data_IF_086694109381
#
_entry.id   IF_086694109381
#
_cell.length_a   1.000
_cell.length_b   1.000
_cell.length_c   1.000
_cell.angle_alpha   90.00
_cell.angle_beta   90.00
_cell.angle_gamma   90.00
#
_symmetry.space_group_name_H-M   'P 1'
#
loop_
_entity.id
_entity.type
_entity.pdbx_description
1 polymer ?
#
# COMPACT_ATOMS: atom_id res chain seq x y z
N UNK A 1 -6.01 -4.03 7.07
CA UNK A 1 -5.61 -4.68 5.56
C UNK A 1 -4.42 -3.40 5.20
N UNK A 2 -3.21 -4.05 4.90
CA UNK A 2 -2.18 -2.90 4.17
C UNK A 2 -2.67 -2.81 2.20
N UNK A 3 -2.41 -2.11 1.90
CA UNK A 3 -2.93 -2.46 0.34
C UNK A 3 -1.78 -2.90 -0.42
N UNK A 4 -2.19 -4.06 -1.38
CA UNK A 4 -1.47 -5.19 -1.55
C UNK A 4 -0.13 -4.18 -2.69
N UNK A 5 -0.48 -2.90 -3.41
CA UNK A 5 0.89 -1.75 -3.35
C UNK A 5 1.77 -1.95 -2.68
N UNK A 6 1.53 -1.39 -1.18
CA UNK A 6 2.61 -1.23 -0.59
C UNK A 6 3.68 -2.35 0.03
N UNK A 7 2.93 -3.38 0.23
CA UNK A 7 3.84 -4.56 0.34
C UNK A 7 4.26 -4.96 -0.33
N UNK A 8 4.24 -4.68 -2.04
CA UNK A 8 4.96 -4.72 -2.82
C UNK A 8 5.68 -4.16 -2.84
N UNK A 9 5.74 -3.02 -2.50
CA UNK A 9 7.13 -1.61 -2.59
C UNK A 9 8.00 -1.85 -1.47
N UNK A 10 7.07 -2.07 -0.82
CA UNK A 10 8.01 -2.35 0.61
C UNK A 10 9.41 -3.89 0.53
N UNK A 11 9.21 -4.71 -0.31
CA UNK A 11 9.58 -5.97 -0.67
C UNK A 11 10.46 -5.34 -1.42
N UNK A 12 10.36 -4.42 -2.77
CA UNK A 12 11.22 -4.09 -3.80
C UNK A 12 12.44 -3.39 -2.58
N UNK A 13 12.12 -2.37 -2.02
CA UNK A 13 13.09 -1.82 -1.51
C UNK A 13 13.93 -2.84 -0.21
N UNK A 14 13.08 -3.92 0.39
CA UNK A 14 14.07 -4.94 0.92
C UNK A 14 15.37 -5.36 -0.56
N UNK A 15 14.76 -5.55 -1.26
CA UNK A 15 15.65 -6.51 -2.45
C UNK A 15 16.74 -5.38 -3.18
N UNK A 16 16.40 -4.07 -3.14
CA UNK A 16 17.47 -3.13 -2.89
C UNK A 16 18.57 -3.17 -2.05
N UNK A 17 17.93 -3.49 -0.77
CA UNK A 17 18.95 -3.16 0.29
C UNK A 17 20.27 -4.34 0.29
N UNK A 18 19.09 -5.54 -0.41
CA UNK A 18 19.99 -7.18 -0.07
C UNK A 18 21.02 -7.07 -1.16
N UNK A 19 20.55 -6.52 -2.42
CA UNK A 19 22.01 -6.49 -3.73
C UNK A 19 22.37 -4.99 -3.52
N UNK A 20 22.62 -4.29 -2.62
CA UNK A 20 24.20 -3.49 -1.85
C UNK A 20 24.70 -4.44 -0.90
N UNK A 21 24.25 -4.87 -0.22
CA UNK A 21 24.97 -5.83 0.74
C UNK A 21 25.70 -7.02 0.09
N UNK A 22 25.49 -7.45 -0.84
CA UNK A 22 26.41 -8.42 -1.70
C UNK A 22 27.13 -8.16 -2.72
N UNK A 23 26.74 -6.12 -3.08
CA UNK A 23 27.92 -6.26 -3.84
C UNK A 23 28.52 -5.31 -3.12
N UNK A 24 28.51 -4.54 -2.19
CA UNK A 24 28.91 -4.58 -1.16
C UNK A 24 30.13 -5.42 -0.63
N UNK A 25 29.85 -6.82 -0.14
CA UNK A 25 30.76 -8.10 0.10
C UNK A 25 32.32 -8.11 -0.94
N UNK A 26 31.27 -8.14 -1.94
CA UNK A 26 32.03 -8.65 -3.01
C UNK A 26 33.15 -7.37 -3.28
N UNK A 27 32.42 -6.11 -3.37
CA UNK A 27 34.01 -5.43 -3.80
C UNK A 27 34.54 -5.13 -2.25
N UNK A 28 34.35 -5.28 -1.34
CA UNK A 28 35.81 -5.51 0.20
C UNK A 28 36.02 -6.33 -0.07
N UNK A 29 35.54 -7.89 -0.73
CA UNK A 29 36.62 -8.97 -1.03
C UNK A 29 37.58 -8.57 -2.20
N UNK A 30 37.26 -8.07 -2.95
CA UNK A 30 37.87 -8.04 -4.49
C UNK A 30 39.10 -6.81 -4.45
N UNK A 31 38.46 -5.80 -3.30
CA UNK A 31 39.82 -4.61 -2.67
C UNK A 31 40.54 -5.41 -1.74
N UNK A 32 40.34 -6.00 -0.68
CA UNK A 32 41.16 -6.56 0.09
C UNK A 32 42.22 -7.52 -0.46
N UNK A 33 41.97 -8.33 -1.83
CA UNK A 33 42.66 -9.65 -2.53
C UNK A 33 43.57 -8.81 -3.14
N UNK A 34 43.25 -7.35 -3.43
CA UNK A 34 43.54 -6.44 -4.79
C UNK A 34 45.04 -5.62 -3.71
N UNK A 35 44.53 -5.17 -2.66
CA UNK A 35 45.77 -4.41 -1.41
C UNK A 35 46.99 -4.90 -1.63
N UNK A 36 47.63 -6.28 -1.55
CA UNK A 36 48.97 -6.21 -2.22
C UNK A 36 50.00 -5.18 -3.02
N UNK A 37 48.27 -5.32 -4.38
CA UNK A 37 48.93 -4.79 -5.67
C UNK A 37 48.46 -3.20 -5.55
N UNK A 38 47.98 -3.10 -4.97
CA UNK A 38 47.42 -1.59 -4.64
C UNK A 38 48.83 -0.75 -3.76
N UNK A 39 49.35 -1.26 -2.57
CA UNK A 39 50.32 -0.94 -1.65
C UNK A 39 51.60 -1.20 -2.88
N UNK A 40 51.62 -2.08 -3.93
CA UNK A 40 52.58 -1.86 -5.03
C UNK A 40 52.55 -0.55 -5.52
N UNK A 41 51.56 -0.27 -5.96
CA UNK A 41 51.74 0.88 -7.13
C UNK A 41 52.01 2.17 -5.84
N UNK A 42 51.57 2.57 -4.60
CA UNK A 42 51.25 3.25 -3.76
C UNK A 42 53.01 3.31 -3.63
N UNK A 43 53.31 2.83 -3.37
CA UNK A 43 55.26 2.56 -2.97
C UNK A 43 55.93 2.70 -4.23
N UNK A 44 55.95 2.22 -5.53
CA UNK A 44 56.44 3.01 -6.43
C UNK A 44 56.16 4.17 -6.93
N UNK A 45 54.68 4.85 -6.78
CA UNK A 45 54.56 6.40 -7.01
C UNK A 45 55.32 6.96 -6.17
N UNK A 46 54.93 6.83 -4.89
CA UNK A 46 55.70 7.67 -3.98
C UNK A 46 57.22 7.77 -3.84
N UNK A 47 57.68 6.86 -3.85
CA UNK A 47 59.39 6.47 -4.27
C UNK A 47 60.34 7.21 -5.37
N UNK A 48 59.08 7.26 -6.75
CA UNK A 48 59.79 7.15 -7.84
C UNK A 48 59.74 9.21 -7.84
N UNK A 49 59.26 9.88 -7.01
CA UNK A 49 59.24 11.16 -6.70
C UNK A 49 57.94 11.97 -8.40
N UNK A 50 57.54 10.76 -8.61
CA UNK A 50 55.98 11.07 -9.75
C UNK A 50 54.85 11.87 -9.21
N UNK A 51 54.40 12.79 -9.66
CA UNK A 51 52.90 12.64 -8.92
C UNK A 51 51.77 12.08 -9.13
N UNK A 52 51.29 11.76 -7.53
CA UNK A 52 50.60 10.98 -7.20
C UNK A 52 49.14 11.33 -7.68
N UNK A 53 48.25 10.18 -8.32
CA UNK A 53 46.78 10.25 -8.53
C UNK A 53 46.38 10.03 -7.40
N UNK A 54 45.26 11.25 -6.85
CA UNK A 54 44.82 11.33 -5.94
C UNK A 54 44.07 10.00 -5.69
N UNK A 55 43.41 9.77 -3.83
CA UNK A 55 43.01 8.47 -3.77
C UNK A 55 41.62 8.74 -3.40
N UNK A 56 40.95 10.12 -4.08
CA UNK A 56 39.40 10.36 -3.60
C UNK A 56 38.65 9.57 -4.62
N UNK A 57 39.16 8.65 -5.14
CA UNK A 57 37.66 8.08 -6.01
C UNK A 57 38.67 6.37 -6.59
N UNK A 58 38.01 5.72 -6.16
CA UNK A 58 38.17 3.96 -6.57
C UNK A 58 38.52 4.38 -7.68
N UNK A 59 40.06 3.65 -8.57
CA UNK A 59 40.00 3.57 -9.57
C UNK A 59 39.38 2.63 -10.62
N UNK A 60 38.27 3.73 -10.99
CA UNK A 60 37.95 3.01 -12.48
C UNK A 60 38.50 2.34 -13.59
N UNK A 61 38.53 1.16 -13.32
CA UNK A 61 39.41 0.09 -14.56
C UNK A 61 38.26 -0.38 -15.18
N UNK A 62 38.39 -0.47 -16.56
CA UNK A 62 38.25 -1.14 -17.49
C UNK A 62 37.44 -2.67 -17.41
N UNK A 63 36.27 -3.11 -17.12
CA UNK A 63 35.71 -4.35 -17.33
C UNK A 63 36.54 -5.55 -18.18
N UNK A 64 36.78 -6.51 -17.59
CA UNK A 64 36.92 -7.79 -18.71
C UNK A 64 35.96 -7.99 -19.48
N UNK A 65 36.08 -7.87 -20.99
CA UNK A 65 34.75 -8.61 -21.78
C UNK A 65 34.82 -10.34 -21.43
N UNK A 66 33.74 -10.20 -21.00
CA UNK A 66 33.31 -11.85 -20.54
C UNK A 66 31.48 -11.95 -20.65
N UNK A 67 31.64 -12.30 -21.88
CA UNK A 67 30.42 -12.32 -22.32
C UNK A 67 29.46 -14.13 -21.67
N UNK A 68 28.47 -13.70 -21.23
CA UNK A 68 27.52 -14.30 -20.60
C UNK A 68 26.63 -13.91 -19.43
N UNK A 69 25.76 -12.80 -20.02
CA UNK A 69 24.75 -12.43 -19.02
C UNK A 69 23.70 -13.66 -19.25
N UNK A 70 23.34 -14.11 -18.09
CA UNK A 70 22.09 -14.46 -17.86
C UNK A 70 20.72 -13.57 -17.85
N UNK A 71 20.00 -13.74 -18.63
CA UNK A 71 18.91 -12.21 -19.29
C UNK A 71 18.10 -11.87 -18.06
N UNK A 72 18.00 -11.19 -17.14
CA UNK A 72 17.08 -10.75 -16.06
C UNK A 72 17.31 -9.47 -16.20
N UNK A 73 17.67 -8.88 -17.25
CA UNK A 73 16.89 -6.99 -17.48
C UNK A 73 16.03 -7.04 -18.62
N UNK A 74 14.67 -7.45 -18.05
CA UNK A 74 13.64 -7.01 -18.96
C UNK A 74 12.33 -7.34 -18.36
N UNK A 75 12.09 -6.38 -17.17
CA UNK A 75 10.84 -5.71 -17.14
C UNK A 75 10.93 -5.21 -15.61
N UNK A 76 11.11 -3.84 -15.67
CA UNK A 76 11.32 -2.41 -14.46
C UNK A 76 12.17 -1.44 -15.22
N UNK A 77 10.73 -0.78 -16.16
CA UNK A 77 10.97 0.42 -16.39
C UNK A 77 9.77 1.06 -15.63
N UNK A 78 9.63 1.49 -14.54
CA UNK A 78 9.31 2.83 -14.26
C UNK A 78 10.74 3.58 -13.66
N UNK A 79 10.71 4.81 -14.25
CA UNK A 79 11.86 5.92 -13.86
C UNK A 79 11.39 6.22 -12.49
N UNK A 80 12.08 6.06 -11.73
CA UNK A 80 12.04 6.38 -10.25
C UNK A 80 13.13 7.78 -10.53
N UNK A 81 12.78 8.45 -10.67
CA UNK A 81 13.83 10.07 -10.97
C UNK A 81 14.10 10.23 -9.66
N UNK A 82 15.42 9.71 -9.46
CA UNK A 82 16.44 9.88 -8.33
C UNK A 82 16.84 11.52 -8.61
N UNK A 83 16.90 12.30 -7.83
CA UNK A 83 17.61 13.79 -8.50
C UNK A 83 19.23 13.74 -8.06
N UNK A 84 20.02 13.35 -9.32
CA UNK A 84 21.24 13.47 -9.35
C UNK A 84 21.62 14.65 -9.09
N UNK A 85 21.96 14.76 -7.99
CA UNK A 85 22.42 16.31 -7.52
C UNK A 85 24.06 15.62 -6.70
N UNK A 86 25.01 15.44 -7.98
CA UNK A 86 26.10 15.45 -7.28
C UNK A 86 26.52 16.88 -7.02
N UNK A 87 26.39 16.94 -5.32
CA UNK A 87 26.98 18.13 -4.37
C UNK A 87 28.70 17.81 -4.75
N UNK A 88 28.99 19.00 -5.04
CA UNK A 88 30.41 19.18 -5.34
C UNK A 88 30.58 19.31 -4.17
N UNK A 89 30.79 18.95 -3.31
CA UNK A 89 31.30 19.65 -1.34
C UNK A 89 32.45 20.04 -1.69
N UNK A 90 32.97 21.02 -1.41
CA UNK A 90 33.97 21.64 -1.16
C UNK A 90 34.84 20.44 -0.32
N UNK A 91 36.26 20.01 -1.17
CA UNK A 91 36.70 19.41 -0.08
C UNK A 91 36.95 19.84 1.61
N UNK A 92 36.61 19.08 2.13
CA UNK A 92 37.33 20.13 3.40
C UNK A 92 38.48 20.53 3.74
N UNK A 93 39.22 21.34 4.39
CA UNK A 93 40.53 21.63 4.47
C UNK A 93 41.12 20.32 5.02
N UNK A 94 42.20 20.15 4.15
CA UNK A 94 42.67 18.94 4.52
C UNK A 94 43.53 18.80 5.52
N UNK A 95 43.35 17.97 6.45
CA UNK A 95 44.41 18.27 8.11
C UNK A 95 45.90 18.16 7.71
N UNK A 96 46.40 19.15 8.47
CA UNK A 96 48.30 19.02 7.97
C UNK A 96 49.05 17.93 7.82
N UNK A 97 49.44 17.12 7.08
CA UNK A 97 50.58 15.70 6.52
C UNK A 97 50.87 15.72 7.64
N UNK A 98 50.47 14.58 8.63
CA UNK A 98 51.47 14.47 10.07
C UNK A 98 53.01 14.01 9.50
N UNK A 99 53.08 13.97 8.37
CA UNK A 99 54.14 13.04 8.13
C UNK A 99 55.61 14.25 7.29
N UNK A 100 55.03 15.49 7.04
CA UNK A 100 55.78 16.56 6.64
C UNK A 100 56.42 17.39 7.66
N UNK A 101 56.81 16.82 8.61
CA UNK A 101 58.37 17.96 9.52
C UNK A 101 58.84 16.68 9.43
N UNK A 102 59.13 15.65 9.02
CA UNK A 102 60.44 14.31 8.97
C UNK A 102 60.56 14.36 7.47
N UNK A 103 62.36 13.86 7.75
CA UNK A 103 63.13 13.99 6.38
C UNK A 103 63.42 12.21 6.09
N UNK A 104 63.48 12.59 4.16
CA UNK A 104 63.76 11.29 4.44
C UNK A 104 63.20 9.67 4.65
N UNK A 105 64.01 8.90 4.84
CA UNK A 105 62.99 6.98 5.23
C UNK A 105 62.02 7.75 6.22
N UNK A 106 62.04 8.51 7.52
CA UNK A 106 61.21 8.31 8.23
C UNK A 106 60.03 9.05 7.81
N UNK A 107 60.18 10.26 6.73
CA UNK A 107 58.37 10.69 5.93
C UNK A 107 58.34 9.55 5.00
N UNK A 108 59.36 8.73 4.82
CA UNK A 108 58.45 7.48 4.00
C UNK A 108 58.00 6.56 5.26
N UNK A 109 58.48 6.26 5.60
CA UNK A 109 57.67 4.95 6.56
C UNK A 109 56.73 5.45 7.51
N UNK A 110 56.40 7.13 7.53
CA UNK A 110 55.18 7.85 7.97
C UNK A 110 54.20 7.75 6.95
N UNK A 111 54.45 8.03 6.42
CA UNK A 111 53.55 7.80 4.39
C UNK A 111 52.92 6.72 4.14
N UNK A 112 53.78 5.66 4.31
CA UNK A 112 53.64 4.23 3.84
C UNK A 112 52.55 3.89 5.19
N UNK A 113 52.82 4.16 6.07
CA UNK A 113 51.97 3.76 7.66
C UNK A 113 50.59 4.10 7.52
N UNK A 114 50.64 5.45 7.46
CA UNK A 114 49.29 6.34 7.33
C UNK A 114 48.71 5.49 6.13
N UNK A 115 49.20 5.52 4.68
CA UNK A 115 48.28 5.08 3.58
C UNK A 115 47.83 3.62 4.21
N UNK A 116 48.63 3.06 4.52
CA UNK A 116 48.34 1.63 5.38
C UNK A 116 46.99 1.58 5.60
N UNK A 117 46.99 1.97 7.19
CA UNK A 117 45.88 2.46 7.97
C UNK A 117 44.66 3.08 7.34
N UNK A 118 44.79 3.73 6.32
CA UNK A 118 43.49 4.60 5.79
C UNK A 118 42.75 3.95 4.59
N UNK A 119 43.60 2.82 3.96
CA UNK A 119 43.01 1.35 3.02
C UNK A 119 42.06 0.86 4.69
N UNK A 120 42.51 0.57 5.32
CA UNK A 120 41.49 -0.36 6.51
C UNK A 120 40.66 0.55 7.01
N UNK A 121 40.57 1.89 7.41
CA UNK A 121 39.41 2.47 7.32
C UNK A 121 38.51 2.89 6.31
N UNK A 122 38.91 2.84 5.01
CA UNK A 122 38.14 2.39 4.19
C UNK A 122 37.17 1.60 3.65
N UNK A 123 37.97 0.61 4.21
CA UNK A 123 37.66 -0.98 4.09
C UNK A 123 36.30 -1.33 4.91
N UNK A 124 37.03 -0.76 6.13
CA UNK A 124 35.71 -0.34 7.31
C UNK A 124 34.20 -0.01 7.46
N UNK A 125 34.94 1.34 6.39
CA UNK A 125 33.51 2.32 6.03
C UNK A 125 32.88 1.52 4.56
N UNK A 126 33.75 0.58 3.80
CA UNK A 126 32.83 0.01 2.99
C UNK A 126 31.68 -0.84 3.75
N UNK A 127 32.67 -1.87 4.52
CA UNK A 127 31.35 -2.89 5.48
C UNK A 127 30.94 -2.23 5.80
N UNK A 128 30.56 -1.19 6.79
CA UNK A 128 29.78 -0.59 7.58
C UNK A 128 28.54 -0.08 6.57
N UNK A 129 28.85 0.73 5.83
CA UNK A 129 28.06 1.67 4.89
C UNK A 129 27.01 0.56 4.06
N UNK A 130 28.05 -0.34 3.02
CA UNK A 130 26.98 -0.80 2.35
C UNK A 130 27.14 -2.38 2.83
N UNK A 131 27.51 -3.14 3.66
CA UNK A 131 26.52 -4.10 4.18
C UNK A 131 26.31 -4.23 5.60
N UNK A 132 26.88 -3.40 6.93
CA UNK A 132 26.31 -3.68 7.97
C UNK A 132 25.17 -3.05 8.17
N UNK A 133 24.93 -1.55 7.52
CA UNK A 133 23.96 -0.86 7.99
C UNK A 133 22.62 -1.11 6.88
N UNK A 134 22.58 -1.85 5.67
CA UNK A 134 21.63 -2.46 4.92
C UNK A 134 20.93 -3.39 5.52
N UNK A 135 22.06 -4.85 6.50
CA UNK A 135 21.61 -5.72 7.08
C UNK A 135 20.67 -5.44 7.98
N UNK A 136 20.91 -4.69 9.03
CA UNK A 136 20.86 -4.27 10.21
C UNK A 136 19.19 -3.62 9.72
N UNK A 137 18.82 -2.88 8.83
CA UNK A 137 17.17 -2.34 8.57
C UNK A 137 16.92 -3.61 7.78
N UNK A 138 17.39 -4.78 7.37
CA UNK A 138 17.15 -6.12 7.05
C UNK A 138 16.05 -6.82 8.35
N UNK A 139 16.94 -7.02 9.44
CA UNK A 139 17.02 -7.60 10.33
C UNK A 139 15.66 -7.33 11.67
N UNK A 140 15.74 -5.99 11.17
CA UNK A 140 14.38 -5.59 11.88
C UNK A 140 12.74 -5.77 11.37
N UNK A 141 12.87 -6.16 10.22
CA UNK A 141 11.88 -6.71 9.34
C UNK A 141 12.00 -7.69 9.00
N UNK A 142 12.59 -8.72 9.30
CA UNK A 142 12.77 -10.35 8.82
C UNK A 142 13.71 -11.02 9.61
N UNK A 143 13.57 -12.28 9.50
CA UNK A 143 14.01 -12.99 10.98
C UNK A 143 15.80 -13.62 10.46
N UNK A 144 16.04 -12.11 10.19
CA UNK A 144 18.13 -13.03 9.65
C UNK A 144 18.90 -13.75 10.84
N UNK A 145 18.98 -14.74 10.67
CA UNK A 145 19.96 -15.54 11.76
C UNK A 145 21.06 -15.12 11.71
N UNK A 146 21.66 -14.07 11.17
CA UNK A 146 23.28 -13.65 11.28
C UNK A 146 23.24 -12.53 11.97
N UNK A 147 24.29 -12.49 13.26
CA UNK A 147 24.50 -11.21 14.05
C UNK A 147 25.72 -10.64 13.28
N UNK A 148 25.74 -9.24 12.98
CA UNK A 148 26.41 -8.03 12.09
C UNK A 148 27.66 -8.18 13.04
N UNK A 149 27.41 -7.80 14.15
CA UNK A 149 28.54 -7.56 15.24
C UNK A 149 29.84 -8.96 14.84
N UNK A 150 29.52 -9.98 14.66
CA UNK A 150 30.92 -10.86 14.37
C UNK A 150 31.48 -10.47 13.23
N UNK A 151 30.99 -9.73 11.99
CA UNK A 151 31.62 -9.12 10.82
C UNK A 151 32.51 -8.12 11.40
N UNK A 152 32.00 -7.55 12.11
CA UNK A 152 32.09 -6.00 12.66
C UNK A 152 33.85 -6.12 13.51
N UNK A 153 33.66 -7.32 14.94
CA UNK A 153 34.60 -8.11 15.52
C UNK A 153 35.98 -8.46 14.52
N UNK A 154 35.34 -9.25 13.61
CA UNK A 154 36.45 -10.21 12.66
C UNK A 154 37.30 -8.76 11.98
N UNK A 155 36.67 -7.71 11.33
CA UNK A 155 37.37 -6.44 11.06
C UNK A 155 38.20 -6.27 11.60
N UNK A 156 37.82 -5.42 12.93
CA UNK A 156 39.05 -5.02 13.25
C UNK A 156 39.81 -6.17 14.16
N UNK A 157 39.72 -7.23 14.46
CA UNK A 157 40.61 -8.13 14.51
C UNK A 157 41.69 -8.36 13.55
N UNK A 158 41.14 -8.12 12.05
CA UNK A 158 42.07 -7.94 11.33
C UNK A 158 42.70 -6.72 11.16
N UNK A 159 42.14 -5.50 11.57
CA UNK A 159 42.98 -4.24 11.26
C UNK A 159 44.18 -4.28 12.73
N UNK A 160 43.75 -4.49 13.85
CA UNK A 160 44.70 -4.77 14.82
C UNK A 160 45.84 -5.76 14.73
N UNK A 161 45.48 -6.66 13.75
CA UNK A 161 46.92 -7.53 13.63
C UNK A 161 47.85 -7.24 12.61
N UNK A 162 47.08 -6.32 11.39
CA UNK A 162 48.02 -5.52 10.22
C UNK A 162 48.67 -4.97 11.05
N UNK A 163 48.46 -3.47 12.26
CA UNK A 163 48.86 -2.61 12.84
C UNK A 163 49.82 -3.09 13.62
N UNK A 164 50.03 -4.19 14.11
CA UNK A 164 51.11 -5.06 14.87
C UNK A 164 51.94 -5.45 13.84
N UNK A 165 51.90 -6.15 12.76
CA UNK A 165 52.79 -6.67 11.88
C UNK A 165 53.50 -5.35 11.24
N UNK A 166 52.32 -3.95 11.19
CA UNK A 166 52.98 -2.83 10.53
C UNK A 166 54.14 -2.08 11.79
N UNK A 167 53.75 -2.13 13.26
CA UNK A 167 54.77 -2.15 14.07
C UNK A 167 56.14 -2.60 14.47
N UNK A 168 55.81 -4.19 13.98
CA UNK A 168 56.87 -5.30 14.22
C UNK A 168 57.94 -4.86 13.04
N UNK A 169 57.17 -4.76 11.69
CA UNK A 169 57.81 -4.19 10.80
C UNK A 169 58.02 -2.96 9.68
N UNK A 170 58.31 -2.03 10.35
CA UNK A 170 58.24 -0.47 10.09
C UNK A 170 58.77 -0.18 8.93
N UNK A 171 59.61 -0.99 8.39
CA UNK A 171 60.53 -0.61 7.08
C UNK A 171 59.93 -1.76 6.11
N UNK A 172 58.75 -2.39 6.41
CA UNK A 172 58.66 -3.82 5.42
C UNK A 172 58.93 -3.10 3.74
N UNK A 173 58.26 -1.99 3.39
CA UNK A 173 58.49 -1.47 2.10
C UNK A 173 59.39 -1.40 1.27
N UNK A 174 60.87 -1.53 2.26
CA UNK A 174 62.22 -1.42 1.33
C UNK A 174 62.13 -3.22 0.69
N UNK A 175 61.65 -3.73 1.42
CA UNK A 175 61.65 -5.52 0.78
C UNK A 175 60.28 -6.06 0.51
N UNK A 176 59.61 -4.72 0.00
CA UNK A 176 58.25 -5.24 -0.33
C UNK A 176 58.13 -5.52 -1.66
N UNK A 177 59.21 -7.20 -2.26
CA UNK A 177 58.61 -7.84 -3.17
C UNK A 177 57.18 -8.26 -3.75
N UNK A 178 56.77 -8.41 -2.85
CA UNK A 178 55.31 -9.18 -3.14
C UNK A 178 55.87 -10.30 -2.38
N UNK A 179 56.83 -11.50 -2.50
CA UNK A 179 56.86 -12.48 -2.98
C UNK A 179 57.67 -12.80 -1.08
N UNK A 180 57.95 -12.40 -0.40
CA UNK A 180 58.19 -12.66 1.04
C UNK A 180 57.57 -11.77 2.15
N UNK A 181 57.95 -12.22 2.93
CA UNK A 181 57.88 -11.95 4.28
C UNK A 181 56.61 -11.32 4.91
N UNK A 182 56.50 -10.00 4.97
CA UNK A 182 55.31 -8.94 5.07
C UNK A 182 53.87 -9.34 4.57
N UNK A 183 54.14 -9.67 2.92
CA UNK A 183 53.02 -9.97 2.28
C UNK A 183 52.44 -11.26 2.09
N UNK A 184 53.07 -11.96 2.43
CA UNK A 184 53.03 -13.88 2.83
C UNK A 184 52.29 -13.44 3.92
N UNK A 185 52.77 -13.16 5.32
CA UNK A 185 52.22 -13.03 6.49
C UNK A 185 50.38 -12.31 6.49
N UNK A 186 50.60 -11.14 5.69
CA UNK A 186 49.26 -10.46 5.47
C UNK A 186 48.35 -10.96 4.66
N UNK A 187 48.99 -11.50 3.21
CA UNK A 187 47.63 -12.21 3.03
C UNK A 187 47.08 -13.28 3.55
N UNK A 188 48.14 -14.07 4.34
CA UNK A 188 47.28 -15.20 5.11
C UNK A 188 46.35 -14.84 6.42
N UNK A 189 46.22 -13.60 6.93
CA UNK A 189 45.78 -12.92 8.14
C UNK A 189 44.25 -12.79 7.21
N UNK A 190 44.34 -11.93 5.78
CA UNK A 190 43.55 -11.89 5.37
C UNK A 190 42.67 -12.90 4.44
N UNK A 191 43.68 -14.53 4.22
CA UNK A 191 42.93 -15.74 3.82
C UNK A 191 41.92 -15.99 5.10
N UNK A 192 42.94 -15.94 6.14
CA UNK A 192 42.06 -16.56 7.34
C UNK A 192 40.80 -15.99 7.89
N UNK A 193 41.02 -14.79 7.89
CA UNK A 193 39.20 -13.99 7.98
C UNK A 193 38.52 -14.51 6.53
N UNK A 194 38.88 -14.39 5.73
CA UNK A 194 37.94 -15.26 4.18
C UNK A 194 37.71 -16.09 4.70
N UNK A 195 38.27 -17.47 5.14
CA UNK A 195 37.81 -18.55 5.29
C UNK A 195 37.10 -18.90 6.59
N UNK A 196 37.27 -18.16 7.59
CA UNK A 196 36.16 -18.27 8.80
C UNK A 196 34.71 -17.51 8.04
N UNK A 197 34.74 -16.66 8.00
CA UNK A 197 33.59 -15.79 7.22
C UNK A 197 32.67 -16.05 5.57
N UNK A 198 33.45 -16.44 4.54
CA UNK A 198 33.00 -16.51 3.55
C UNK A 198 31.70 -17.59 3.25
N UNK A 199 31.59 -18.68 4.06
CA UNK A 199 31.21 -20.04 4.28
C UNK A 199 29.98 -18.73 4.80
N UNK A 200 29.76 -18.14 5.90
CA UNK A 200 28.37 -18.11 6.33
C UNK A 200 28.15 -16.73 5.53
N UNK A 201 28.49 -16.19 4.69
CA UNK A 201 28.28 -14.75 3.96
C UNK A 201 27.70 -15.91 2.70
N UNK A 202 28.19 -16.51 1.83
CA UNK A 202 27.30 -17.20 1.23
C UNK A 202 26.36 -17.83 0.97
N UNK A 203 26.39 -18.31 2.65
CA UNK A 203 24.68 -19.47 2.70
C UNK A 203 23.73 -18.31 3.20
N UNK A 204 24.46 -17.64 4.08
CA UNK A 204 23.08 -16.34 3.81
C UNK A 204 22.80 -15.59 2.84
N UNK A 205 23.51 -15.31 2.08
CA UNK A 205 23.54 -14.74 0.36
C UNK A 205 22.55 -15.90 -0.64
N UNK A 206 23.05 -16.62 -0.44
CA UNK A 206 22.03 -18.38 -1.25
C UNK A 206 20.25 -18.78 -0.44
N UNK A 207 20.23 -18.06 1.02
CA UNK A 207 18.94 -18.18 1.26
C UNK A 207 18.01 -17.30 1.19
N UNK A 208 18.99 -15.69 1.29
CA UNK A 208 18.12 -14.90 0.78
C UNK A 208 17.54 -15.01 -1.11
N UNK A 209 18.74 -15.30 -1.74
CA UNK A 209 18.08 -15.55 -3.10
C UNK A 209 17.39 -16.36 -3.60
N UNK A 210 16.55 -17.54 -2.40
CA UNK A 210 15.99 -18.75 -2.66
C UNK A 210 14.49 -17.50 -1.63
N UNK A 211 14.45 -16.99 -0.91
CA UNK A 211 13.56 -16.34 -0.48
C UNK A 211 13.01 -15.22 -2.11
N UNK A 212 14.06 -14.47 -2.18
CA UNK A 212 13.63 -13.56 -3.66
C UNK A 212 13.07 -14.23 -4.59
N UNK A 213 13.22 -15.53 -4.88
CA UNK A 213 12.96 -15.97 -5.76
C UNK A 213 11.92 -16.44 -5.41
N UNK A 214 11.43 -17.16 -4.59
CA UNK A 214 9.87 -17.73 -3.90
C UNK A 214 8.63 -16.35 -4.25
N UNK A 215 9.51 -15.03 -3.38
CA UNK A 215 8.08 -13.93 -3.71
C UNK A 215 8.28 -13.65 -4.98
N UNK A 216 9.03 -13.12 -6.10
CA UNK A 216 8.80 -13.04 -7.16
C UNK A 216 7.91 -13.87 -7.94
N UNK A 217 7.65 -15.15 -7.37
CA UNK A 217 6.93 -16.34 -8.30
C UNK A 217 5.38 -15.89 -7.59
N UNK A 218 5.71 -15.91 -6.41
CA UNK A 218 4.31 -15.02 -5.88
C UNK A 218 3.75 -14.16 -6.71
N UNK A 219 4.51 -13.06 -6.75
CA UNK A 219 4.50 -11.60 -7.39
C UNK A 219 3.82 -11.74 -8.98
N UNK A 220 4.27 -12.76 -9.98
CA UNK A 220 3.85 -13.01 -11.07
C UNK A 220 2.64 -13.81 -11.05
N UNK A 221 2.44 -14.76 -10.07
CA UNK A 221 1.15 -15.04 -9.82
C UNK A 221 0.06 -14.60 -9.56
N UNK A 222 0.16 -13.22 -8.20
CA UNK A 222 -1.10 -12.43 -8.76
C UNK A 222 -1.22 -11.51 -9.46
N UNK A 223 -0.16 -11.03 -10.30
CA UNK A 223 -0.42 -10.17 -11.61
C UNK A 223 -1.54 -10.97 -12.51
N UNK A 224 -1.06 -12.54 -12.31
CA UNK A 224 -1.77 -13.47 -13.52
C UNK A 224 -3.17 -13.60 -13.09
N UNK A 225 -3.57 -13.51 -11.81
CA UNK A 225 -4.99 -13.79 -10.72
C UNK A 225 -5.23 -12.66 -11.02
N UNK A 226 -4.83 -11.44 -11.50
CA UNK A 226 -5.23 -10.00 -11.73
C UNK A 226 -5.62 -9.61 -12.90
N UNK A 227 -5.00 -10.48 -13.99
CA UNK A 227 -5.04 -10.39 -15.09
C UNK A 227 -5.84 -11.17 -15.73
N UNK A 228 -6.09 -12.33 -15.42
CA UNK A 228 -7.05 -13.29 -15.20
C UNK A 228 -8.73 -13.10 -14.87
N UNK A 229 -8.65 -12.23 -13.44
CA UNK A 229 -10.26 -11.65 -12.90
C UNK A 229 -10.28 -10.21 -14.01
N UNK A 230 -9.45 -9.21 -14.45
CA UNK A 230 -9.69 -8.20 -15.41
C UNK A 230 -10.46 -9.27 -16.50
N UNK A 231 -9.83 -10.20 -17.12
CA UNK A 231 -10.48 -10.80 -18.41
C UNK A 231 -11.59 -11.04 -18.08
N UNK A 232 -11.97 -12.04 -16.95
CA UNK A 232 -13.56 -12.23 -16.33
C UNK A 232 -14.49 -11.32 -16.45
N UNK A 233 -13.95 -10.08 -15.62
CA UNK A 233 -15.12 -8.89 -15.71
C UNK A 233 -15.21 -8.21 -17.46
N UNK A 234 -14.54 -8.07 -18.07
CA UNK A 234 -14.58 -8.19 -19.50
C UNK A 234 -15.79 -9.10 -20.26
N UNK A 235 -15.15 -9.99 -19.67
CA UNK A 235 -16.58 -11.55 -20.82
C UNK A 235 -17.66 -11.03 -19.72
N UNK A 236 -17.83 -10.65 -18.53
CA UNK A 236 -18.91 -10.65 -17.80
C UNK A 236 -19.71 -8.96 -18.81
N UNK A 237 -18.93 -8.01 -18.68
CA UNK A 237 -19.92 -6.76 -18.90
C UNK A 237 -20.01 -7.07 -20.49
N UNK A 238 -19.06 -8.09 -21.23
CA UNK A 238 -19.64 -8.56 -22.55
C UNK A 238 -21.14 -9.17 -22.90
N UNK A 239 -20.82 -10.41 -21.94
CA UNK A 239 -22.18 -10.89 -21.84
C UNK A 239 -23.70 -10.14 -20.97
N UNK A 240 -23.18 -9.20 -20.30
CA UNK A 240 -23.95 -8.31 -19.80
C UNK A 240 -25.06 -7.23 -20.56
N UNK A 241 -23.55 -6.96 -21.89
CA UNK A 241 -24.26 -6.18 -22.70
C UNK A 241 -25.12 -6.97 -24.02
N UNK A 242 -24.78 -8.35 -24.05
CA UNK A 242 -25.37 -8.92 -24.99
C UNK A 242 -26.75 -9.39 -24.83
N UNK A 243 -27.02 -9.65 -23.33
CA UNK A 243 -28.50 -9.79 -22.37
C UNK A 243 -29.16 -8.44 -22.99
N UNK A 244 -29.83 -8.44 -24.29
CA UNK A 244 -30.86 -7.67 -24.33
C UNK A 244 -32.26 -8.09 -23.32
N UNK A 245 -32.38 -7.76 -22.27
CA UNK A 245 -33.87 -7.97 -21.35
C UNK A 245 -35.06 -7.40 -22.81
N UNK A 246 -35.87 -8.17 -22.71
CA UNK A 246 -37.39 -7.39 -23.38
C UNK A 246 -37.94 -5.87 -23.22
N UNK A 247 -36.95 -5.32 -22.31
CA UNK A 247 -37.44 -3.79 -22.25
C UNK A 247 -35.76 -3.07 -22.85
N UNK A 248 -35.24 -3.75 -23.70
CA UNK A 248 -34.20 -2.91 -24.47
C UNK A 248 -33.14 -2.61 -23.74
N UNK A 249 -31.79 -1.86 -24.65
CA UNK A 249 -30.48 -1.95 -24.23
C UNK A 249 -30.73 -0.95 -22.86
N UNK A 250 -30.07 -2.14 -21.87
CA UNK A 250 -30.18 -1.40 -19.87
C UNK A 250 -29.21 0.18 -20.22
N UNK A 251 -29.49 0.92 -20.14
CA UNK A 251 -28.85 2.10 -20.25
C UNK A 251 -27.73 2.03 -19.00
N UNK A 252 -26.60 2.70 -19.33
CA UNK A 252 -25.22 2.74 -18.73
C UNK A 252 -24.71 3.78 -17.65
N UNK A 253 -26.47 3.84 -16.78
CA UNK A 253 -26.42 4.89 -15.71
C UNK A 253 -27.64 3.25 -14.96
N UNK A 254 -27.91 2.04 -14.79
CA UNK A 254 -28.67 1.51 -14.12
C UNK A 254 -28.12 1.53 -12.46
N UNK A 255 -26.72 1.47 -12.26
CA UNK A 255 -25.98 1.23 -11.11
C UNK A 255 -26.83 3.08 -10.21
N UNK A 256 -25.91 3.83 -11.09
CA UNK A 256 -27.08 5.25 -10.72
C UNK A 256 -28.56 5.15 -10.26
N UNK A 257 -29.16 4.45 -11.65
CA UNK A 257 -30.94 4.58 -11.08
C UNK A 257 -31.93 3.65 -9.56
N UNK A 258 -30.45 2.96 -9.32
CA UNK A 258 -30.93 1.70 -8.47
C UNK A 258 -30.47 2.49 -6.99
N UNK A 259 -29.65 3.51 -6.75
CA UNK A 259 -29.28 4.33 -5.99
C UNK A 259 -30.54 5.21 -5.48
N UNK A 260 -30.97 5.64 -6.90
CA UNK A 260 -32.44 6.89 -6.50
C UNK A 260 -33.46 5.69 -6.51
N UNK A 261 -33.99 4.98 -6.43
CA UNK A 261 -35.01 3.94 -6.18
C UNK A 261 -35.44 3.74 -4.67
N UNK A 262 -35.21 4.10 -3.40
CA UNK A 262 -35.77 4.33 -2.57
C UNK A 262 -36.09 5.68 -2.13
N UNK A 263 -35.54 6.63 -3.08
CA UNK A 263 -35.83 8.36 -3.06
C UNK A 263 -37.69 8.32 -3.76
N UNK A 264 -37.31 7.62 -5.00
CA UNK A 264 -38.34 7.71 -5.37
C UNK A 264 -39.22 6.97 -5.15
N UNK A 265 -39.51 5.55 -4.13
CA UNK A 265 -40.27 5.00 -3.50
C UNK A 265 -40.94 6.11 -2.23
N UNK A 266 -39.76 6.86 -1.87
CA UNK A 266 -40.54 7.47 -0.30
C UNK A 266 -41.19 8.81 -0.74
N UNK A 267 -41.06 9.41 -1.88
CA UNK A 267 -41.90 10.55 -2.52
C UNK A 267 -43.41 9.48 -2.77
N UNK A 268 -43.80 8.60 -3.82
CA UNK A 268 -44.08 7.85 -3.94
C UNK A 268 -45.33 7.79 -3.04
N UNK A 269 -44.61 7.07 -1.86
CA UNK A 269 -45.35 6.85 -1.03
C UNK A 269 -46.26 7.86 -0.17
N UNK A 270 -45.13 9.26 -0.08
CA UNK A 270 -45.62 10.62 0.17
C UNK A 270 -46.94 11.03 -0.53
N UNK A 271 -47.02 11.24 -1.58
CA UNK A 271 -48.03 11.27 -2.44
C UNK A 271 -48.93 10.87 -2.19
N UNK A 272 -49.13 9.36 -2.55
CA UNK A 272 -50.24 8.50 -1.92
C UNK A 272 -50.92 8.25 -0.93
N UNK A 273 -49.97 8.74 0.73
CA UNK A 273 -50.52 8.73 1.71
C UNK A 273 -51.14 10.05 1.88
N UNK A 274 -50.92 10.97 1.03
CA UNK A 274 -51.55 12.62 1.18
C UNK A 274 -53.15 12.27 0.17
N UNK A 275 -52.85 11.50 -0.87
CA UNK A 275 -54.02 11.21 -1.86
C UNK A 275 -54.98 10.79 -0.64
N UNK A 276 -54.17 9.91 0.28
CA UNK A 276 -55.47 8.95 0.70
C UNK A 276 -55.95 9.84 1.94
N UNK A 277 -55.24 10.61 2.51
CA UNK A 277 -55.38 11.28 3.86
C UNK A 277 -56.92 12.72 3.31
N UNK A 278 -56.65 13.13 1.75
CA UNK A 278 -57.59 13.96 1.72
C UNK A 278 -59.29 13.41 1.38
N UNK A 279 -58.96 12.12 0.55
CA UNK A 279 -59.81 10.95 0.41
C UNK A 279 -60.75 10.76 1.89
N UNK A 280 -60.48 10.84 3.01
CA UNK A 280 -60.38 10.67 3.85
C UNK A 280 -61.45 11.83 4.69
N UNK A 281 -60.94 12.95 4.42
CA UNK A 281 -61.72 14.50 4.79
C UNK A 281 -62.33 14.51 4.69
N UNK A 282 -62.34 14.37 2.66
CA UNK A 282 -63.39 14.30 1.75
C UNK A 282 -64.89 13.21 2.62
N UNK A 283 -64.51 12.24 2.65
CA UNK A 283 -65.52 11.36 2.78
C UNK A 283 -66.20 12.12 4.32
N UNK A 284 -65.62 12.52 5.44
CA UNK A 284 -65.55 12.76 6.70
C UNK A 284 -66.74 14.07 6.40
N UNK A 285 -66.04 14.96 5.65
CA UNK A 285 -67.22 16.11 5.54
C UNK A 285 -68.46 15.65 4.62
N UNK A 286 -68.66 14.96 3.73
CA UNK A 286 -69.35 14.17 3.27
C UNK A 286 -70.47 14.03 4.23
N UNK A 287 -70.13 13.02 4.95
CA UNK A 287 -70.70 12.25 6.13
C UNK A 287 -71.10 13.24 7.15
N UNK A 288 -70.66 14.18 7.37
CA UNK A 288 -70.86 15.50 8.63
C UNK A 288 -72.35 16.34 7.59
N UNK A 289 -71.78 16.07 6.37
CA UNK A 289 -72.82 17.59 5.59
C UNK A 289 -74.47 16.39 5.19
N UNK A 290 -74.31 15.20 5.31
CA UNK A 290 -74.90 13.77 5.21
C UNK A 290 -76.23 13.97 6.61
N UNK A 291 -74.97 13.74 7.31
CA UNK A 291 -75.65 14.30 8.94
C UNK A 291 -76.60 15.45 9.61
N UNK A 292 -75.97 16.94 8.50
CA UNK A 292 -76.67 17.54 9.25
C UNK A 292 -77.61 17.87 7.98
N UNK A 293 -78.28 17.18 7.48
CA UNK A 293 -79.46 17.49 6.65
C UNK A 293 -80.11 16.07 6.34
N UNK A 294 -80.41 15.07 6.99
CA UNK A 294 -80.88 14.34 7.48
C UNK A 294 -80.62 13.58 8.92
N UNK A 295 -80.70 13.84 9.64
CA UNK A 295 -80.12 13.33 11.61
C UNK A 295 -80.82 12.18 11.21
N UNK A 296 -82.21 12.02 10.89
CA UNK A 296 -83.02 10.50 10.82
C UNK A 296 -82.34 9.13 10.21
N UNK A 297 -81.57 9.73 8.88
CA UNK A 297 -80.86 8.98 8.43
C UNK A 297 -81.81 7.78 7.59
N UNK A 298 -82.94 8.63 6.98
CA UNK A 298 -84.10 8.05 6.13
C UNK A 298 -84.06 7.86 4.70
N UNK A 299 -83.15 8.96 4.16
CA UNK A 299 -82.86 8.99 2.59
C UNK A 299 -81.65 8.66 2.21
N UNK A 300 -80.10 9.01 2.85
CA UNK A 300 -79.23 8.52 2.74
C UNK A 300 -78.41 7.16 3.76
N UNK A 301 -78.30 6.28 3.73
CA UNK A 301 -77.93 5.03 4.92
C UNK A 301 -76.66 5.06 4.31
N UNK A 302 -75.62 4.64 5.62
CA UNK A 302 -74.14 5.01 5.81
C UNK A 302 -73.20 3.92 4.03
N UNK A 303 -74.29 3.05 4.16
CA UNK A 303 -74.11 1.85 2.66
C UNK A 303 -73.80 2.51 1.42
N UNK A 304 -74.78 3.84 1.25
CA UNK A 304 -74.65 4.88 -0.09
C UNK A 304 -73.90 5.62 -0.12
N UNK A 305 -73.63 6.03 1.30
CA UNK A 305 -72.52 6.65 1.07
C UNK A 305 -70.98 6.41 1.14
N UNK A 306 -70.51 5.16 1.28
CA UNK A 306 -69.53 4.11 1.20
C UNK A 306 -69.66 4.33 -0.32
N UNK A 307 -70.64 3.66 -0.87
CA UNK A 307 -70.65 3.96 -2.74
C UNK A 307 -70.47 4.86 -3.29
N UNK A 308 -70.38 5.83 -2.76
CA UNK A 308 -70.36 7.50 -3.81
C UNK A 308 -68.81 7.70 -3.48
N UNK A 309 -68.25 7.31 -2.18
CA UNK A 309 -67.05 7.53 -2.07
C UNK A 309 -66.36 6.23 -1.49
N UNK A 310 -65.91 5.16 -2.14
CA UNK A 310 -65.19 4.33 -1.92
C UNK A 310 -63.75 4.38 -1.50
N UNK A 311 -63.35 4.06 -0.06
CA UNK A 311 -62.44 4.14 0.04
C UNK A 311 -61.70 2.80 0.44
N UNK A 312 -60.22 2.77 0.00
CA UNK A 312 -59.58 1.36 -0.04
C UNK A 312 -59.46 0.72 1.69
N UNK A 313 -59.65 1.97 2.20
CA UNK A 313 -59.29 1.63 3.84
C UNK A 313 -60.72 2.43 4.50
N UNK A 314 -61.87 1.53 4.65
CA UNK A 314 -63.32 2.17 5.59
C UNK A 314 -62.76 2.15 7.14
N UNK A 315 -62.22 3.02 7.19
CA UNK A 315 -62.40 3.11 9.12
C UNK A 315 -63.61 2.94 10.03
N UNK A 316 -64.42 2.55 9.40
CA UNK A 316 -66.03 2.28 10.18
C UNK A 316 -66.01 0.49 9.76
N UNK A 317 -65.11 0.05 9.21
CA UNK A 317 -65.50 -1.53 9.14
C UNK A 317 -64.56 -2.00 10.08
N UNK A 318 -65.13 -3.08 11.02
CA UNK A 318 -64.56 -4.20 11.86
C UNK A 318 -62.50 -4.35 11.56
N UNK A 319 -62.05 -4.06 12.93
CA UNK A 319 -60.49 -3.95 12.98
C UNK A 319 -60.14 -5.42 12.31
N UNK A 320 -60.52 -6.18 12.39
CA UNK A 320 -59.85 -7.75 11.35
C UNK A 320 -59.99 -7.46 9.99
N UNK A 321 -60.94 -6.88 9.34
CA UNK A 321 -60.67 -6.39 7.71
C UNK A 321 -59.89 -4.88 7.89
N UNK A 322 -59.19 -4.23 8.53
CA UNK A 322 -58.62 -3.13 8.16
C UNK A 322 -57.13 -3.69 7.74
N UNK A 323 -56.91 -4.67 8.59
CA UNK A 323 -55.24 -5.21 8.70
C UNK A 323 -55.20 -5.36 7.23
N UNK A 324 -55.56 -6.22 6.23
CA UNK A 324 -54.83 -6.53 5.21
C UNK A 324 -54.30 -5.20 4.54
N UNK A 325 -55.48 -4.38 4.15
CA UNK A 325 -55.49 -3.14 3.21
C UNK A 325 -54.55 -2.06 4.13
N UNK A 326 -54.22 -1.92 5.25
CA UNK A 326 -53.35 -1.38 6.25
C UNK A 326 -51.46 -1.87 5.84
N UNK A 327 -51.51 -3.37 5.64
CA UNK A 327 -50.63 -4.25 5.52
C UNK A 327 -50.57 -3.32 4.27
N UNK A 328 -50.67 -3.64 2.88
CA UNK A 328 -50.73 -3.36 1.52
C UNK A 328 -50.36 -1.68 1.36
N UNK A 329 -50.85 -0.96 2.44
CA UNK A 329 -50.65 0.55 2.49
C UNK A 329 -48.61 1.07 2.95
N UNK A 330 -48.34 -0.08 3.68
CA UNK A 330 -47.12 0.15 4.78
C UNK A 330 -45.90 -0.80 3.75
N UNK A 331 -46.67 -1.34 2.67
CA UNK A 331 -45.44 -2.43 1.52
C UNK A 331 -44.52 -1.47 1.41
N UNK A 332 -44.48 -0.11 0.63
CA UNK A 332 -43.77 0.14 0.23
C UNK A 332 -42.28 0.96 1.03
N UNK A 333 -43.05 1.65 2.49
CA UNK A 333 -42.51 1.45 3.42
C UNK A 333 -41.33 0.37 3.94
N UNK A 334 -42.10 -0.68 4.18
CA UNK A 334 -41.29 -2.03 4.28
C UNK A 334 -40.13 -2.11 3.18
N UNK A 335 -40.51 -2.29 1.65
CA UNK A 335 -39.46 -2.19 0.59
C UNK A 335 -38.55 -1.14 1.16
N UNK A 336 -38.73 -0.14 0.96
CA UNK A 336 -37.64 1.04 1.33
C UNK A 336 -36.79 0.70 2.40
N UNK A 337 -37.18 0.41 3.41
CA UNK A 337 -36.36 -0.21 4.67
C UNK A 337 -35.44 -1.79 4.10
N UNK A 338 -36.02 -2.39 3.47
CA UNK A 338 -34.97 -3.46 2.88
C UNK A 338 -33.89 -2.84 1.56
N UNK A 339 -34.34 -1.86 0.72
CA UNK A 339 -33.38 -1.75 -0.40
C UNK A 339 -32.75 -0.48 0.71
N UNK A 340 -32.81 -0.21 1.37
CA UNK A 340 -31.84 1.16 2.13
C UNK A 340 -30.86 0.10 2.88
N UNK A 341 -31.25 -1.03 4.13
CA UNK A 341 -30.57 -2.04 4.31
C UNK A 341 -29.46 -2.79 3.02
N UNK A 342 -29.83 -3.09 2.02
CA UNK A 342 -28.97 -3.65 0.65
C UNK A 342 -28.15 -2.75 0.39
N UNK A 343 -28.22 -1.57 -0.08
CA UNK A 343 -27.31 -0.88 -0.27
C UNK A 343 -26.25 -0.12 0.69
N UNK A 344 -26.51 0.11 2.10
CA UNK A 344 -25.67 -0.13 3.63
C UNK A 344 -24.81 -1.22 3.24
N UNK A 345 -25.34 -1.91 3.63
CA UNK A 345 -24.66 -3.57 3.38
C UNK A 345 -23.76 -3.77 1.98
N UNK A 346 -24.02 -3.05 0.31
CA UNK A 346 -23.17 -2.91 -0.39
C UNK A 346 -21.90 -1.78 -0.14
N UNK A 347 -22.08 -0.97 0.78
CA UNK A 347 -21.51 0.23 0.85
C UNK A 347 -19.94 -0.31 1.89
N UNK A 348 -20.86 -1.62 2.88
CA UNK A 348 -19.32 -2.30 3.88
C UNK A 348 -18.51 -2.84 2.76
N UNK A 349 -18.84 -3.04 1.67
CA UNK A 349 -18.02 -3.95 0.95
C UNK A 349 -16.50 -3.55 0.50
N UNK A 350 -15.78 -3.42 0.40
CA UNK A 350 -14.25 -2.73 -0.34
C UNK A 350 -14.89 -3.22 -1.34
N UNK A 351 -14.38 -1.75 -2.30
CA UNK A 351 -14.32 -2.34 -4.02
C UNK A 351 -15.71 -3.01 -4.80
N UNK A 352 -16.63 -2.53 -4.20
CA UNK A 352 -17.96 -3.00 -4.95
C UNK A 352 -18.43 -1.91 -5.62
N UNK A 353 -17.89 -0.64 -5.60
CA UNK A 353 -18.46 1.06 -6.21
C UNK A 353 -17.00 1.19 -6.09
N UNK A 354 -16.05 1.47 -6.67
CA UNK A 354 -15.13 2.07 -6.94
C UNK A 354 -14.91 3.24 -7.61
N UNK A 355 -16.01 3.07 -8.43
CA UNK A 355 -16.32 4.24 -9.50
C UNK A 355 -17.07 5.87 -8.31
N UNK A 356 -17.43 5.28 -7.37
CA UNK A 356 -18.49 6.45 -6.63
C UNK A 356 -17.27 6.43 -5.06
N UNK A 357 -16.64 8.11 -5.52
CA UNK A 357 -16.01 8.91 -4.78
C UNK A 357 -16.61 9.08 -3.23
N UNK A 358 -16.01 8.81 -1.99
CA UNK A 358 -16.68 9.18 -0.81
C UNK A 358 -17.31 10.42 -0.66
N UNK A 359 -17.16 11.67 -1.91
CA UNK A 359 -18.17 12.68 -1.54
C UNK A 359 -19.71 12.24 -2.19
N UNK A 360 -19.77 10.95 -2.96
CA UNK A 360 -21.17 10.28 -3.10
C UNK A 360 -22.08 9.38 -2.42
N UNK A 361 -21.04 8.96 -1.19
CA UNK A 361 -21.70 8.32 -0.36
C UNK A 361 -22.46 9.34 0.65
N UNK A 362 -22.06 10.34 1.01
CA UNK A 362 -22.24 11.67 1.55
C UNK A 362 -23.88 11.77 1.29
N UNK A 363 -23.96 12.48 0.12
CA UNK A 363 -24.96 12.68 -0.56
C UNK A 363 -26.31 11.91 -0.79
N UNK A 364 -25.95 10.82 -1.26
CA UNK A 364 -27.06 9.48 -0.81
C UNK A 364 -27.55 9.18 0.36
N UNK A 365 -26.27 9.43 1.69
CA UNK A 365 -26.48 9.13 2.87
C UNK A 365 -27.64 10.04 3.38
N UNK A 366 -27.64 11.54 3.25
CA UNK A 366 -28.48 12.56 3.04
C UNK A 366 -29.66 12.40 3.10
N UNK A 367 -29.27 11.94 1.40
CA UNK A 367 -30.94 11.98 0.55
C UNK A 367 -31.76 11.19 0.85
N UNK A 368 -31.16 9.74 1.72
CA UNK A 368 -32.10 8.55 2.47
C UNK A 368 -32.75 8.96 3.54
N UNK A 369 -31.97 9.96 4.22
CA UNK A 369 -32.13 10.87 5.65
C UNK A 369 -33.53 11.26 5.55
N UNK A 370 -33.51 11.87 4.66
CA UNK A 370 -34.20 12.96 3.98
C UNK A 370 -35.90 12.13 3.17
N UNK A 371 -35.41 11.24 2.64
CA UNK A 371 -36.42 10.19 2.13
C UNK A 371 -37.40 9.64 3.68
N UNK A 372 -36.05 8.77 4.33
CA UNK A 372 -37.11 8.19 5.86
C UNK A 372 -37.79 9.61 6.61
N UNK A 373 -37.34 10.52 6.34
CA UNK A 373 -38.30 11.36 6.39
C UNK A 373 -39.98 12.21 6.47
N UNK A 374 -39.91 11.47 4.67
CA UNK A 374 -40.63 11.70 4.21
C UNK A 374 -42.08 10.19 4.16
N UNK A 375 -41.30 9.56 5.08
CA UNK A 375 -42.22 7.93 4.83
C UNK A 375 -42.35 8.16 6.65
N UNK A 376 -41.98 9.06 7.45
CA UNK A 376 -42.25 9.18 8.44
C UNK A 376 -43.43 10.02 9.03
N UNK A 377 -43.49 11.06 8.07
CA UNK A 377 -44.09 12.40 8.08
C UNK A 377 -45.73 11.80 7.39
N UNK A 378 -45.10 10.96 5.96
CA UNK A 378 -46.66 9.92 5.86
C UNK A 378 -47.53 9.21 6.40
N UNK A 379 -46.46 8.51 7.01
CA UNK A 379 -47.31 7.35 8.20
C UNK A 379 -48.10 8.42 8.93
N UNK A 380 -47.52 9.46 9.81
CA UNK A 380 -48.00 10.16 10.92
C UNK A 380 -49.24 10.90 10.07
N UNK A 381 -49.20 11.42 8.88
CA UNK A 381 -50.68 12.27 8.10
C UNK A 381 -51.66 10.85 8.38
N UNK A 382 -51.11 10.28 7.65
CA UNK A 382 -52.11 8.70 7.57
C UNK A 382 -52.81 8.74 8.72
N UNK A 383 -51.99 8.32 9.76
CA UNK A 383 -52.68 7.85 10.99
C UNK A 383 -53.28 9.34 12.03
N UNK A 384 -52.69 10.39 11.33
CA UNK A 384 -53.81 11.20 12.09
C UNK A 384 -55.07 11.57 11.07
N UNK A 385 -55.32 11.51 9.92
CA UNK A 385 -56.58 11.25 9.28
C UNK A 385 -56.91 10.36 9.67
N UNK A 386 -56.49 8.81 9.93
CA UNK A 386 -57.56 7.89 10.02
C UNK A 386 -58.02 8.33 11.64
N UNK A 387 -57.15 8.69 12.49
CA UNK A 387 -57.78 9.04 14.00
C UNK A 387 -58.43 10.36 14.08
N UNK A 388 -58.70 11.06 13.13
CA UNK A 388 -59.85 12.37 12.91
C UNK A 388 -61.01 11.88 12.39
N UNK A 389 -60.91 10.67 11.88
CA UNK A 389 -62.90 9.87 11.50
C UNK A 389 -62.95 9.07 12.71
N UNK A 390 -63.79 10.07 13.15
CA UNK A 390 -64.30 9.16 14.42
C UNK A 390 -65.83 9.47 14.75
N UNK A 391 -66.88 8.42 14.10
CA UNK A 391 -67.62 8.69 14.17
C UNK A 391 -69.09 9.07 15.69
N UNK A 392 -68.25 8.16 16.35
CA UNK A 392 -68.78 8.26 17.45
C UNK A 392 -68.30 9.45 18.65
N UNK A 393 -67.77 10.64 17.99
CA UNK A 393 -67.83 11.73 19.13
C UNK A 393 -68.72 12.88 18.14
N UNK A 394 -69.59 12.20 17.61
CA UNK A 394 -70.81 13.21 17.14
C UNK A 394 -72.17 12.94 17.28
N UNK A 395 -72.08 11.80 18.00
CA UNK A 395 -73.34 11.34 19.25
C UNK A 395 -73.14 11.56 20.60
N UNK A 396 -72.17 12.35 21.10
CA UNK A 396 -72.42 13.15 22.10
C UNK A 396 -72.03 14.49 21.81
#
# INVERSE_FOLDING_TARGET
MQSLPGEIQQRQEQIAQYQKVVEGVETLRDEIYQFPEILRAFLFSSLSGSPQPRPNGSPGFPGPDTGQALNVQQMVQQPLNMPQQVQQQAAPALPPDPCGGMAGEEQTNCQVHQFVLAQFDNYGATLRDNVLVPLKSLQNEASLHFDPSILEQGLQQLQSSFKRLLDENPRFWKTYSGKEGFSVRLSEQVSRFWAKYDSVIRNESRHLEKELGALQASKDRLEDQKKALSGQEEVLSTRLSQIESPLGKLPVGLVESVLFFPVLLAIGFLVSTGQFAELIRLRSAFHRLALSKDPARHILTDQQIALTAPLWLDPADHEQKKVIPFLILFAPAFIFVVACGLIFYVWSLPDALSGSGVLNRWVYGALYLVSAGFIVYAALQGRSGVRNYSPAAQEA
#
